data_IF_624015331306
#
_entry.id   IF_624015331306
#
_cell.length_a   1.000
_cell.length_b   1.000
_cell.length_c   1.000
_cell.angle_alpha   90.00
_cell.angle_beta   90.00
_cell.angle_gamma   90.00
#
_symmetry.space_group_name_H-M   'P 1'
#
loop_
_entity.id
_entity.type
_entity.pdbx_description
1 polymer ?
#
# COMPACT_ATOMS: atom_id res chain seq x y z
N UNK A 1 -11.16 -4.78 6.15
CA UNK A 1 -11.41 -5.97 6.15
C UNK A 1 -11.33 -7.24 5.84
N UNK A 2 -10.91 -8.22 5.84
CA UNK A 2 -11.10 -9.09 4.62
C UNK A 2 -12.27 -10.11 5.08
N UNK A 3 -13.11 -10.63 3.77
CA UNK A 3 -14.16 -10.99 4.65
C UNK A 3 -14.66 -12.23 4.95
N UNK A 4 -13.15 -13.12 3.92
CA UNK A 4 -13.10 -14.83 4.88
C UNK A 4 -12.39 -14.41 5.98
N UNK A 5 -12.00 -14.02 6.38
CA UNK A 5 -11.40 -13.74 8.10
C UNK A 5 -12.39 -13.74 8.85
N UNK A 6 -13.46 -12.19 8.60
CA UNK A 6 -14.16 -11.82 9.09
C UNK A 6 -15.01 -12.67 9.37
N UNK A 7 -15.80 -13.14 8.38
CA UNK A 7 -16.81 -14.03 8.43
C UNK A 7 -17.07 -15.40 8.59
N UNK A 8 -15.55 -16.11 8.38
CA UNK A 8 -15.55 -17.41 8.35
C UNK A 8 -13.94 -17.63 9.52
N UNK A 9 -13.60 -16.65 10.28
CA UNK A 9 -12.57 -16.90 11.47
C UNK A 9 -13.18 -16.39 12.73
N UNK A 10 -13.75 -15.17 12.30
CA UNK A 10 -14.23 -14.83 13.94
C UNK A 10 -15.32 -14.94 14.80
N UNK A 11 -16.15 -14.97 13.58
CA UNK A 11 -17.50 -15.62 13.79
C UNK A 11 -17.29 -16.87 14.37
N UNK A 12 -18.57 -17.26 15.28
CA UNK A 12 -18.69 -18.84 15.88
C UNK A 12 -19.40 -19.55 14.42
N UNK A 13 -18.84 -20.98 14.39
CA UNK A 13 -19.36 -21.78 13.42
C UNK A 13 -20.86 -22.02 13.58
N UNK A 14 -21.51 -22.04 12.84
CA UNK A 14 -23.22 -22.00 12.53
C UNK A 14 -23.70 -20.83 12.81
N UNK A 15 -23.96 -19.59 12.89
CA UNK A 15 -24.34 -18.19 13.06
C UNK A 15 -24.61 -17.60 11.62
N UNK A 16 -23.90 -18.00 10.62
CA UNK A 16 -24.10 -17.89 9.08
C UNK A 16 -24.61 -18.37 8.64
N UNK A 17 -26.06 -18.21 7.64
CA UNK A 17 -26.57 -19.25 6.84
C UNK A 17 -25.45 -19.88 5.58
N UNK A 18 -25.99 -21.06 5.57
CA UNK A 18 -25.01 -21.83 4.69
C UNK A 18 -24.89 -21.41 3.60
N UNK A 19 -25.44 -21.08 3.21
CA UNK A 19 -25.18 -19.96 1.34
C UNK A 19 -24.28 -19.13 1.46
N UNK A 20 -24.13 -18.02 2.53
CA UNK A 20 -24.01 -17.20 2.82
C UNK A 20 -21.86 -17.50 2.99
N UNK A 21 -22.01 -18.58 3.87
CA UNK A 21 -20.33 -19.45 3.88
C UNK A 21 -19.53 -19.85 2.59
N UNK A 22 -20.82 -20.22 1.97
CA UNK A 22 -20.33 -20.87 0.21
C UNK A 22 -19.84 -19.92 -0.61
N UNK A 23 -21.30 -18.30 -0.41
CA UNK A 23 -20.31 -17.29 -1.35
C UNK A 23 -19.25 -16.81 -0.85
N UNK A 24 -19.08 -16.53 0.60
CA UNK A 24 -17.88 -16.24 1.19
C UNK A 24 -16.70 -16.91 0.20
N UNK A 25 -16.84 -18.34 1.02
CA UNK A 25 -15.87 -19.33 0.33
C UNK A 25 -15.19 -18.79 -1.03
N UNK A 26 -16.09 -18.53 -1.96
CA UNK A 26 -15.73 -18.81 -3.20
C UNK A 26 -15.40 -17.18 -3.63
N UNK A 27 -15.61 -16.09 -2.64
CA UNK A 27 -14.71 -14.46 -3.60
C UNK A 27 -13.22 -15.13 -3.35
N UNK A 28 -13.03 -14.68 -4.76
CA UNK A 28 -11.66 -14.09 -5.28
C UNK A 28 -10.94 -13.12 -4.33
N UNK A 29 -10.02 -13.48 -3.68
CA UNK A 29 -9.34 -12.69 -2.82
C UNK A 29 -8.15 -12.38 -3.13
N UNK A 30 -7.40 -12.61 -4.55
CA UNK A 30 -6.00 -12.74 -5.14
C UNK A 30 -6.67 -11.24 -5.43
N UNK A 31 -5.35 -10.59 -4.76
CA UNK A 31 -5.40 -8.81 -4.73
C UNK A 31 -3.80 -8.27 -5.92
N UNK A 32 -4.24 -7.31 -6.53
CA UNK A 32 -2.83 -6.41 -7.06
C UNK A 32 -2.12 -5.64 -6.43
N UNK A 33 -2.56 -5.49 -4.84
CA UNK A 33 -1.91 -4.30 -4.09
C UNK A 33 -1.16 -5.20 -2.66
N UNK A 34 -0.30 -4.61 -3.04
CA UNK A 34 0.39 -4.43 -1.43
C UNK A 34 0.34 -3.34 -0.93
N UNK A 35 0.65 -3.15 0.43
CA UNK A 35 0.51 -1.89 1.46
C UNK A 35 1.89 -2.46 2.68
N UNK A 36 2.85 -1.02 2.54
CA UNK A 36 3.74 -1.19 3.23
C UNK A 36 3.48 -0.06 4.33
N UNK A 37 3.11 0.00 5.90
CA UNK A 37 2.85 1.12 6.59
C UNK A 37 4.38 1.01 7.83
N UNK A 38 5.12 2.33 7.44
CA UNK A 38 6.65 2.46 8.29
C UNK A 38 5.85 3.72 8.88
N UNK A 39 7.08 3.12 10.28
CA UNK A 39 7.27 4.36 11.47
C UNK A 39 8.43 4.90 11.19
N UNK A 40 8.97 5.96 10.98
CA UNK A 40 10.00 6.26 10.51
C UNK A 40 10.29 7.73 11.56
N UNK A 41 11.68 7.97 11.47
CA UNK A 41 12.41 9.11 12.08
C UNK A 41 12.74 10.25 12.02
N UNK A 42 13.08 9.95 10.39
CA UNK A 42 13.45 11.06 9.42
C UNK A 42 12.14 11.06 8.41
N UNK A 43 12.40 12.24 7.37
CA UNK A 43 11.52 12.04 6.83
C UNK A 43 12.39 11.72 5.13
N UNK A 44 12.48 11.22 4.55
CA UNK A 44 12.65 10.55 3.26
C UNK A 44 13.04 11.54 2.30
N UNK A 45 14.28 11.85 2.26
CA UNK A 45 15.10 12.55 1.15
C UNK A 45 14.96 12.14 -0.11
N UNK A 46 14.21 12.67 -1.10
CA UNK A 46 14.34 12.44 -2.21
C UNK A 46 15.40 13.25 -3.08
N UNK A 47 16.41 12.97 -4.15
CA UNK A 47 17.54 12.73 -4.35
C UNK A 47 17.35 14.69 -5.79
N UNK A 48 16.45 15.01 -5.87
CA UNK A 48 16.25 16.23 -6.79
C UNK A 48 16.32 17.20 -5.60
N UNK A 49 15.71 17.38 -4.06
CA UNK A 49 15.72 17.76 -2.87
C UNK A 49 16.74 17.53 -1.90
N UNK A 50 18.23 17.93 -2.16
CA UNK A 50 19.20 17.99 -1.09
C UNK A 50 18.88 18.45 0.53
N UNK A 51 17.85 19.35 0.52
CA UNK A 51 17.86 19.62 1.74
C UNK A 51 16.48 18.89 2.79
N UNK A 52 17.39 18.60 3.90
CA UNK A 52 16.68 17.57 4.77
C UNK A 52 15.59 17.90 5.12
N UNK A 53 14.82 19.37 5.01
CA UNK A 53 13.32 20.15 5.77
C UNK A 53 12.40 19.41 4.82
N UNK A 54 11.58 19.57 6.10
CA UNK A 54 10.39 19.32 5.26
C UNK A 54 9.83 20.30 4.33
N UNK A 55 9.29 19.94 3.01
CA UNK A 55 9.19 20.79 2.23
C UNK A 55 7.93 19.94 0.68
N UNK A 56 7.58 20.85 -0.69
CA UNK A 56 6.22 20.19 -0.90
C UNK A 56 6.81 18.84 -1.34
N UNK A 57 7.52 18.24 -1.75
CA UNK A 57 7.74 17.24 -1.77
C UNK A 57 7.15 16.09 -1.00
N UNK A 58 7.24 16.41 0.25
CA UNK A 58 7.02 15.54 1.03
C UNK A 58 5.06 15.36 1.64
N UNK A 59 4.51 16.58 0.61
CA UNK A 59 2.59 16.61 0.98
C UNK A 59 2.07 16.05 -0.41
N UNK A 60 1.27 15.49 -0.10
CA UNK A 60 0.26 14.55 -1.03
C UNK A 60 0.76 13.18 -1.50
N UNK A 61 0.61 12.72 -2.59
CA UNK A 61 1.23 11.51 -3.19
C UNK A 61 2.09 11.54 -4.30
N UNK A 62 3.18 11.34 -3.85
CA UNK A 62 4.35 10.67 -4.83
C UNK A 62 4.44 9.51 -5.47
N UNK A 63 4.70 9.79 -6.47
CA UNK A 63 5.01 8.71 -7.80
C UNK A 63 6.38 8.40 -7.82
N UNK A 64 6.61 7.25 -7.06
CA UNK A 64 8.28 7.00 -7.42
C UNK A 64 8.35 5.95 -8.69
N UNK A 65 9.06 6.37 -9.86
CA UNK A 65 9.12 5.23 -10.64
C UNK A 65 10.88 6.15 -11.18
N UNK A 66 11.52 5.04 -12.12
CA UNK A 66 12.65 5.94 -12.69
C UNK A 66 12.33 6.55 -14.35
N UNK A 67 11.16 5.45 -14.55
CA UNK A 67 11.66 6.00 -15.83
C UNK A 67 9.74 5.89 -16.66
N UNK A 68 9.02 6.24 -17.54
CA UNK A 68 7.64 5.85 -18.23
C UNK A 68 8.10 4.37 -18.58
N UNK A 69 8.63 3.96 -19.21
CA UNK A 69 9.13 2.80 -19.62
C UNK A 69 9.37 1.57 -18.29
N UNK A 70 9.53 1.84 -17.03
CA UNK A 70 8.99 1.03 -15.95
C UNK A 70 7.80 1.20 -15.41
N UNK A 71 7.30 2.42 -15.96
CA UNK A 71 5.39 2.03 -15.61
C UNK A 71 5.11 1.14 -16.54
N UNK A 72 5.21 0.87 -17.45
CA UNK A 72 5.02 -0.09 -18.58
C UNK A 72 5.41 -1.23 -18.60
N UNK A 73 5.95 -1.66 -17.94
CA UNK A 73 7.03 -2.96 -17.58
C UNK A 73 6.13 -3.03 -16.67
N UNK A 74 5.62 -2.61 -15.35
CA UNK A 74 5.17 -2.89 -13.88
C UNK A 74 3.76 -3.61 -14.39
N UNK A 75 3.03 -2.99 -15.80
CA UNK A 75 1.50 -3.01 -16.24
C UNK A 75 1.66 -4.13 -16.47
N UNK A 76 2.34 -4.37 -17.87
CA UNK A 76 2.72 -5.76 -18.29
C UNK A 76 2.38 -6.61 -16.98
N UNK A 77 4.12 -6.45 -16.21
CA UNK A 77 4.16 -7.50 -15.19
C UNK A 77 2.86 -8.17 -14.62
N UNK A 78 2.00 -7.39 -14.55
CA UNK A 78 0.92 -7.13 -13.20
C UNK A 78 -0.39 -8.13 -14.33
N UNK A 79 -0.41 -7.61 -15.53
CA UNK A 79 -1.35 -8.39 -16.22
C UNK A 79 -0.87 -10.37 -16.99
N UNK A 80 0.72 -10.05 -16.80
CA UNK A 80 1.17 -11.55 -16.46
C UNK A 80 1.37 -12.16 -15.37
N UNK A 81 0.45 -11.85 -14.31
CA UNK A 81 0.88 -12.18 -12.98
C UNK A 81 2.30 -12.50 -12.51
N UNK A 82 3.14 -11.39 -12.79
CA UNK A 82 4.56 -11.48 -12.73
C UNK A 82 4.85 -10.25 -11.88
N UNK A 83 6.28 -10.04 -11.42
CA UNK A 83 6.39 -9.18 -10.35
C UNK A 83 7.24 -8.44 -11.48
N UNK A 84 7.50 -7.12 -11.40
CA UNK A 84 8.49 -5.97 -12.38
C UNK A 84 9.76 -6.53 -11.98
N UNK A 85 10.15 -5.90 -12.58
CA UNK A 85 12.32 -5.76 -12.69
C UNK A 85 12.27 -4.79 -11.95
N UNK A 86 11.38 -3.44 -12.09
CA UNK A 86 11.69 -2.41 -11.21
C UNK A 86 10.18 -1.95 -11.03
N UNK A 87 10.07 -1.86 -8.94
CA UNK A 87 8.56 -1.44 -8.86
C UNK A 87 8.63 -0.13 -9.34
N UNK A 88 7.24 0.48 -9.65
CA UNK A 88 6.43 1.97 -9.23
C UNK A 88 5.93 1.88 -7.82
N UNK A 89 5.96 2.96 -7.41
CA UNK A 89 5.78 3.01 -6.03
C UNK A 89 4.80 4.45 -5.59
N UNK A 90 3.56 3.85 -5.25
CA UNK A 90 3.06 5.05 -4.52
C UNK A 90 3.51 5.59 -3.51
N UNK A 91 3.67 6.53 -2.74
CA UNK A 91 4.16 6.94 -1.68
C UNK A 91 3.37 7.83 -0.68
N UNK A 92 3.13 7.92 0.80
CA UNK A 92 2.45 9.25 0.67
C UNK A 92 3.46 8.97 2.25
N UNK A 93 3.65 10.31 3.08
CA UNK A 93 3.70 10.71 4.23
C UNK A 93 2.70 11.52 5.39
N UNK A 94 1.88 10.60 5.46
CA UNK A 94 0.44 10.55 6.36
C UNK A 94 0.43 12.08 7.33
N UNK A 95 1.56 11.77 7.90
CA UNK A 95 1.84 12.81 9.73
C UNK A 95 2.51 13.98 9.10
N UNK A 96 2.97 14.14 7.80
CA UNK A 96 2.95 15.96 7.57
C UNK A 96 1.86 16.59 7.29
N UNK A 97 0.47 16.05 7.12
CA UNK A 97 -0.45 16.34 6.56
C UNK A 97 -1.08 17.02 8.44
N UNK A 98 -1.23 15.81 9.13
CA UNK A 98 -2.01 15.23 10.28
C UNK A 98 -0.76 14.98 11.14
N UNK A 99 -0.31 15.76 12.20
CA UNK A 99 0.77 15.15 13.07
C UNK A 99 0.06 14.47 14.00
N UNK A 100 -0.73 14.20 14.44
CA UNK A 100 -1.67 12.98 15.39
C UNK A 100 -1.42 11.58 15.10
N UNK A 101 -0.69 11.78 13.58
CA UNK A 101 -0.89 10.30 13.33
C UNK A 101 0.56 9.45 13.19
N UNK A 102 1.59 9.99 14.12
CA UNK A 102 2.65 10.03 14.52
C UNK A 102 2.92 10.28 15.93
N UNK A 103 3.34 9.39 16.79
CA UNK A 103 4.28 10.09 17.91
C UNK A 103 5.39 10.98 17.60
N UNK A 104 5.16 11.99 19.11
CA UNK A 104 6.61 13.44 18.44
C UNK A 104 7.75 12.90 18.33
N UNK A 105 8.28 13.84 16.80
CA UNK A 105 9.24 12.83 16.09
C UNK A 105 9.35 12.01 15.44
N UNK A 106 8.18 11.23 14.39
CA UNK A 106 8.15 10.37 14.07
C UNK A 106 7.56 10.62 12.97
N UNK A 107 7.16 9.85 12.03
CA UNK A 107 6.63 10.55 10.73
C UNK A 107 5.86 8.82 10.08
N UNK A 108 4.54 8.80 10.34
CA UNK A 108 3.87 7.74 9.20
C UNK A 108 4.04 7.77 7.80
N UNK A 109 4.54 7.03 7.26
CA UNK A 109 4.60 6.41 5.79
C UNK A 109 3.83 5.50 5.16
N UNK A 110 3.09 5.46 3.83
CA UNK A 110 2.32 4.59 2.99
C UNK A 110 2.75 4.21 2.19
N UNK A 111 3.84 2.78 1.83
CA UNK A 111 3.90 3.09 0.09
C UNK A 111 3.10 1.15 -0.20
N UNK A 112 2.64 1.89 -1.13
CA UNK A 112 1.90 0.97 -1.88
C UNK A 112 2.69 0.28 -3.71
N UNK A 113 3.61 -0.33 -3.26
CA UNK A 113 4.22 -1.00 -4.40
C UNK A 113 3.42 -1.57 -6.01
N UNK A 114 3.77 -1.36 -7.39
CA UNK A 114 3.05 -1.99 -8.26
C UNK A 114 3.33 -3.48 -7.59
N UNK A 115 2.44 -4.60 -7.89
CA UNK A 115 2.40 -6.10 -7.49
C UNK A 115 1.26 -6.67 -7.96
N UNK A 116 1.55 -7.90 -8.32
CA UNK A 116 0.63 -8.69 -9.78
C UNK A 116 -0.27 -8.96 -9.05
#
# INVERSE_FOLDING_TARGET
ADPKRSLLKLLEPGVLPSRLVRDVENIDTRGSMARIHLLIDELPQYLPFTDATEGPQHHGHQLLGPSREAFEEAYEAQRRGTFPSTFVIEAVTQSVTDDTLAPKGLHTMTLVPSTP
#
